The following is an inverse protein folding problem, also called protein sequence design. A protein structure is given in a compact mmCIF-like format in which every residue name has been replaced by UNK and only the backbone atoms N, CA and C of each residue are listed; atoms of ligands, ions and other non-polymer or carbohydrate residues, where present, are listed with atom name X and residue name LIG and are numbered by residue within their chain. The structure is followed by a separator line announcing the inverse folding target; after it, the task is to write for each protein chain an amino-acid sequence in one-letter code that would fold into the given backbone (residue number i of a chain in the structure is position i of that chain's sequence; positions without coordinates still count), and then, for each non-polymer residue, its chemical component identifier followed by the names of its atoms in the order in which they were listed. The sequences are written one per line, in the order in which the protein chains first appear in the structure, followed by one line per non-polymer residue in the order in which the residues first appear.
data_IF_284089623629
#
_entry.id   IF_284089623629
#
_cell.length_a   1.000
_cell.length_b   1.000
_cell.length_c   1.000
_cell.angle_alpha   90.00
_cell.angle_beta   90.00
_cell.angle_gamma   90.00
#
_symmetry.space_group_name_H-M   'P 1'
#
loop_
_entity.id
_entity.type
_entity.pdbx_description
1 polymer ?
#
# COMPACT_ATOMS: atom_id res chain seq x y z
N UNK A 1 26.31 40.33 17.82
CA UNK A 1 24.78 40.51 17.45
C UNK A 1 23.82 39.27 18.21
N UNK A 2 23.53 39.82 19.68
CA UNK A 2 22.60 39.16 20.62
C UNK A 2 21.22 39.56 19.97
N UNK A 3 20.72 38.48 20.18
CA UNK A 3 19.20 38.17 20.16
C UNK A 3 18.60 38.13 21.33
N UNK A 4 18.55 39.23 22.01
CA UNK A 4 17.99 39.86 23.06
C UNK A 4 16.87 40.91 22.71
N UNK A 5 15.69 40.60 22.47
CA UNK A 5 14.07 41.18 22.72
C UNK A 5 13.29 40.72 21.68
N UNK A 6 12.40 39.40 22.61
CA UNK A 6 10.99 39.97 22.09
C UNK A 6 10.23 38.48 23.13
N UNK A 7 9.86 39.05 24.23
CA UNK A 7 8.40 38.92 25.08
C UNK A 7 8.50 39.57 26.94
N UNK A 8 7.68 40.44 26.44
CA UNK A 8 7.66 40.91 27.96
C UNK A 8 5.63 40.65 28.64
N UNK A 9 6.01 40.37 29.72
CA UNK A 9 4.86 40.16 30.41
C UNK A 9 3.40 39.46 30.39
N UNK A 10 3.84 37.85 30.88
CA UNK A 10 2.99 37.16 31.55
C UNK A 10 3.50 37.21 32.86
N UNK A 11 2.81 38.18 33.97
CA UNK A 11 2.99 37.76 35.71
C UNK A 11 2.18 36.49 35.64
N UNK A 12 2.69 35.35 36.33
CA UNK A 12 0.98 34.65 37.20
C UNK A 12 0.81 35.42 38.17
N UNK A 13 0.17 35.20 38.61
CA UNK A 13 -0.97 35.01 39.87
C UNK A 13 -0.49 34.46 41.32
N UNK A 14 0.51 34.51 42.02
CA UNK A 14 0.86 33.99 42.96
C UNK A 14 0.18 32.66 43.42
N UNK A 15 -0.57 31.38 42.67
CA UNK A 15 -0.74 30.55 43.44
C UNK A 15 0.11 29.39 42.42
N UNK A 16 0.53 28.42 43.22
CA UNK A 16 1.10 27.27 42.58
C UNK A 16 2.50 27.64 41.95
N UNK A 17 3.61 27.63 42.68
CA UNK A 17 5.20 27.33 42.44
C UNK A 17 5.26 26.44 41.88
N UNK A 18 6.31 26.40 40.67
CA UNK A 18 6.70 24.71 39.78
C UNK A 18 7.62 23.93 40.18
N UNK A 19 7.40 24.04 41.78
CA UNK A 19 7.84 23.28 42.91
C UNK A 19 7.34 21.69 42.76
N UNK A 20 5.67 21.25 42.20
CA UNK A 20 5.31 20.55 42.35
C UNK A 20 5.47 19.64 40.98
N UNK A 21 6.08 20.22 39.87
CA UNK A 21 6.25 19.55 38.59
C UNK A 21 7.58 18.91 39.45
N UNK A 22 8.76 18.97 39.95
CA UNK A 22 9.95 18.26 39.96
C UNK A 22 9.52 17.35 40.36
N UNK A 23 8.93 16.89 41.14
CA UNK A 23 8.47 15.48 41.47
C UNK A 23 7.66 14.67 40.67
N UNK A 24 7.30 14.99 39.99
CA UNK A 24 6.66 14.36 38.82
C UNK A 24 7.87 14.14 37.23
N UNK A 25 9.10 14.83 37.21
CA UNK A 25 9.97 15.12 36.48
C UNK A 25 11.03 13.81 36.72
N UNK A 26 10.72 13.43 37.59
CA UNK A 26 11.27 11.74 38.03
C UNK A 26 11.14 10.57 37.68
N UNK A 27 9.58 10.66 37.42
CA UNK A 27 8.89 9.83 36.77
C UNK A 27 8.91 9.97 35.39
N UNK A 28 9.38 10.64 35.20
CA UNK A 28 9.23 11.62 33.84
C UNK A 28 10.61 11.27 32.67
N UNK A 29 11.72 10.82 33.54
CA UNK A 29 13.20 10.33 33.65
C UNK A 29 13.14 8.97 33.01
N UNK A 30 12.64 8.04 32.91
CA UNK A 30 11.90 6.86 32.55
C UNK A 30 11.21 7.12 30.91
N UNK A 31 11.03 8.32 30.64
CA UNK A 31 9.86 8.17 29.33
C UNK A 31 10.63 9.17 28.12
N UNK A 32 12.08 8.76 28.13
CA UNK A 32 13.00 9.21 26.90
C UNK A 32 13.01 8.20 25.77
N UNK A 33 11.39 8.70 24.93
CA UNK A 33 11.67 8.27 23.62
C UNK A 33 11.26 9.16 23.20
N UNK A 34 11.34 10.04 21.62
CA UNK A 34 10.70 10.86 20.65
C UNK A 34 10.16 11.86 21.42
N UNK A 35 10.34 13.01 20.14
CA UNK A 35 9.95 14.40 20.42
C UNK A 35 8.03 14.51 20.35
N UNK A 36 7.59 13.74 20.15
CA UNK A 36 5.68 13.76 20.26
C UNK A 36 5.38 13.71 21.49
N UNK A 37 6.23 12.99 22.23
CA UNK A 37 5.83 12.69 23.94
C UNK A 37 6.29 14.21 24.48
N UNK A 38 6.91 14.75 24.28
CA UNK A 38 7.33 16.30 25.08
C UNK A 38 6.05 16.80 24.67
N UNK A 39 5.63 17.35 23.28
CA UNK A 39 4.28 18.27 22.80
C UNK A 39 2.98 18.02 23.68
N UNK A 40 2.38 16.75 23.86
CA UNK A 40 1.92 16.23 24.06
C UNK A 40 1.57 16.07 25.87
N UNK A 41 2.65 16.11 26.57
CA UNK A 41 2.85 16.19 27.87
C UNK A 41 2.53 17.98 28.42
N UNK A 42 3.11 18.54 27.42
CA UNK A 42 3.11 20.73 27.17
C UNK A 42 1.58 20.85 27.22
N UNK A 43 0.60 19.85 26.10
CA UNK A 43 -0.58 19.96 25.97
C UNK A 43 -1.28 19.65 26.97
N UNK A 44 -1.28 18.16 27.99
CA UNK A 44 -1.89 18.37 29.01
C UNK A 44 -2.19 18.97 30.09
N UNK A 45 -0.63 20.04 30.25
CA UNK A 45 -0.81 21.18 30.81
C UNK A 45 -1.12 22.12 30.52
N UNK A 46 -1.80 22.49 29.47
CA UNK A 46 -2.30 23.71 29.17
C UNK A 46 -3.86 23.02 28.93
N UNK A 47 -4.30 21.97 28.98
CA UNK A 47 -5.47 21.02 29.01
C UNK A 47 -6.28 21.89 30.17
N UNK A 48 -5.23 21.55 31.36
CA UNK A 48 -5.23 21.17 32.90
C UNK A 48 -5.59 23.22 33.03
N UNK A 49 -4.64 23.90 32.85
CA UNK A 49 -4.59 25.24 33.22
C UNK A 49 -5.61 25.67 32.42
N UNK A 50 -6.18 25.91 31.39
CA UNK A 50 -7.10 25.95 30.29
C UNK A 50 -8.97 25.45 31.32
N UNK A 51 -8.81 24.66 31.33
CA UNK A 51 -10.03 24.28 32.53
C UNK A 51 -10.43 24.41 33.23
N UNK A 52 -8.81 25.02 34.09
CA UNK A 52 -8.92 26.01 35.23
C UNK A 52 -9.51 27.50 35.31
N UNK A 53 -8.72 28.13 34.00
CA UNK A 53 -9.82 29.49 33.59
C UNK A 53 -11.02 29.29 33.18
N UNK A 54 -11.48 28.42 32.47
CA UNK A 54 -12.81 27.86 32.29
C UNK A 54 -13.91 27.67 32.84
N UNK A 55 -13.31 27.14 34.47
CA UNK A 55 -14.06 27.20 35.54
C UNK A 55 -14.38 28.20 36.46
N UNK A 56 -13.86 29.11 36.49
CA UNK A 56 -13.70 30.80 37.23
C UNK A 56 -14.93 31.46 36.09
N UNK A 57 -14.26 31.15 34.68
CA UNK A 57 -15.69 31.82 33.87
C UNK A 57 -17.06 31.27 34.09
N UNK A 58 -16.89 30.05 34.08
CA UNK A 58 -18.51 28.87 34.60
C UNK A 58 -19.23 29.80 35.45
N UNK A 59 -18.15 29.46 36.05
CA UNK A 59 -18.83 30.39 37.85
C UNK A 59 -19.33 32.12 37.33
N UNK A 60 -18.59 32.70 37.01
CA UNK A 60 -18.72 33.80 36.80
C UNK A 60 -20.24 34.15 35.81
N UNK A 61 -20.33 33.50 34.77
CA UNK A 61 -21.34 33.80 33.82
C UNK A 61 -23.07 32.64 34.44
N UNK A 62 -22.27 31.87 34.49
CA UNK A 62 -23.58 30.82 34.99
C UNK A 62 -24.07 30.12 36.30
N UNK A 63 -23.07 30.96 37.11
CA UNK A 63 -23.48 30.76 38.49
C UNK A 63 -23.74 29.06 39.06
N UNK A 64 -22.70 28.31 38.23
CA UNK A 64 -21.89 26.69 38.33
C UNK A 64 -20.78 26.41 38.83
N UNK A 65 -20.62 26.28 40.04
CA UNK A 65 -19.16 25.58 40.27
C UNK A 65 -18.78 24.71 39.53
N UNK A 66 -17.47 24.45 38.91
CA UNK A 66 -16.91 23.14 38.84
C UNK A 66 -15.33 23.41 39.29
N UNK A 67 -14.73 22.22 39.71
CA UNK A 67 -13.62 22.28 40.53
C UNK A 67 -12.88 21.59 39.46
N UNK A 68 -11.15 22.04 39.63
CA UNK A 68 -10.20 21.24 39.21
C UNK A 68 -9.20 20.72 40.26
N UNK A 69 -8.95 19.27 40.14
CA UNK A 69 -7.51 19.06 41.04
C UNK A 69 -6.83 18.58 40.72
N UNK A 70 -5.61 18.48 40.95
CA UNK A 70 -4.57 17.40 40.97
C UNK A 70 -5.07 15.88 40.82
N UNK A 71 -6.05 15.76 41.45
CA UNK A 71 -6.68 14.06 40.74
C UNK A 71 -7.48 14.14 39.57
N UNK A 72 -7.71 15.12 38.95
CA UNK A 72 -8.57 15.22 37.56
C UNK A 72 -7.74 14.98 36.59
N UNK A 73 -6.07 16.07 36.89
CA UNK A 73 -5.16 15.57 36.00
C UNK A 73 -4.65 14.32 35.87
N UNK A 74 -4.01 13.35 37.12
CA UNK A 74 -3.88 12.24 37.34
C UNK A 74 -5.26 11.21 36.38
N UNK A 75 -6.27 11.29 36.26
CA UNK A 75 -7.48 10.87 35.65
C UNK A 75 -7.05 10.83 34.31
N UNK A 76 -6.89 12.45 33.85
CA UNK A 76 -6.26 12.51 32.26
C UNK A 76 -5.71 11.38 31.76
N UNK A 77 -4.38 11.59 32.68
CA UNK A 77 -2.93 10.73 32.12
C UNK A 77 -3.46 9.20 32.42
N UNK A 78 -3.99 8.91 32.97
CA UNK A 78 -4.27 7.20 33.24
C UNK A 78 -5.55 6.90 32.36
N UNK A 79 -6.28 7.55 31.85
CA UNK A 79 -7.19 7.64 30.64
C UNK A 79 -6.78 7.70 29.34
N UNK A 80 -5.25 8.75 29.25
CA UNK A 80 -4.55 8.87 28.24
C UNK A 80 -3.96 7.25 28.07
N UNK A 81 -3.23 6.69 28.66
CA UNK A 81 -2.10 6.43 29.15
C UNK A 81 -3.18 4.66 28.45
N UNK A 82 -4.03 4.46 29.20
CA UNK A 82 -5.20 3.37 29.05
C UNK A 82 -5.54 2.93 27.60
N UNK A 83 -5.99 4.10 27.09
CA UNK A 83 -6.51 4.29 25.72
C UNK A 83 -5.96 4.15 24.47
N UNK A 84 -4.49 5.09 24.70
CA UNK A 84 -3.58 5.42 23.29
C UNK A 84 -2.66 4.08 23.21
N UNK A 85 -2.91 3.26 24.05
CA UNK A 85 -2.01 1.71 23.73
C UNK A 85 -3.23 0.91 23.03
N UNK A 86 -4.50 0.90 23.21
CA UNK A 86 -5.58 0.19 22.50
C UNK A 86 -6.44 0.57 21.36
N UNK A 87 -6.13 2.00 21.39
CA UNK A 87 -6.35 3.05 20.29
C UNK A 87 -5.60 2.26 19.29
N UNK A 88 -3.97 2.41 19.26
CA UNK A 88 -3.29 2.37 17.95
C UNK A 88 -2.96 0.92 17.83
N UNK A 89 -3.45 -0.05 18.93
CA UNK A 89 -3.28 -1.65 18.27
C UNK A 89 -4.10 -1.82 17.49
N UNK A 90 -5.32 -0.98 17.89
CA UNK A 90 -6.75 -1.40 16.89
C UNK A 90 -6.53 -1.08 15.54
N UNK A 91 -6.18 0.39 15.50
CA UNK A 91 -5.99 1.12 13.78
C UNK A 91 -4.72 0.23 13.18
N UNK A 92 -3.73 0.00 14.01
CA UNK A 92 -2.65 -0.88 13.52
C UNK A 92 -2.66 -2.10 13.04
N UNK A 93 -3.66 -2.86 13.30
CA UNK A 93 -4.08 -4.24 13.33
C UNK A 93 -5.58 -3.89 12.23
N UNK A 94 -6.39 -3.18 11.98
CA UNK A 94 -6.74 -2.78 11.15
C UNK A 94 -5.81 -2.43 10.16
N UNK A 95 -4.90 -1.64 9.86
CA UNK A 95 -4.33 -1.39 8.84
C UNK A 95 -3.66 -2.17 8.27
N UNK A 96 -3.19 -3.25 9.35
CA UNK A 96 -2.19 -4.86 8.65
C UNK A 96 -3.44 -5.45 7.49
N UNK A 97 -4.28 -6.01 8.49
CA UNK A 97 -5.38 -6.62 7.74
C UNK A 97 -5.56 -5.94 6.36
N UNK A 98 -6.07 -4.84 6.29
CA UNK A 98 -6.23 -4.35 4.99
C UNK A 98 -4.90 -4.45 3.96
N UNK A 99 -3.80 -3.94 4.49
CA UNK A 99 -2.56 -4.31 3.72
C UNK A 99 -2.17 -5.44 3.25
N UNK A 100 -2.54 -6.76 4.20
CA UNK A 100 -2.01 -8.01 3.98
C UNK A 100 -2.71 -8.39 3.14
N UNK A 101 -3.83 -7.95 2.88
CA UNK A 101 -5.39 -8.23 1.66
C UNK A 101 -4.62 -7.99 0.21
N UNK A 102 -4.24 -6.65 0.75
CA UNK A 102 -3.62 -5.76 -0.72
C UNK A 102 -2.41 -6.66 -1.50
N UNK A 103 -1.49 -6.97 -0.52
CA UNK A 103 -0.08 -7.78 -0.88
C UNK A 103 -0.04 -8.92 -1.58
N UNK A 104 -1.28 -9.67 -0.20
CA UNK A 104 -1.70 -10.98 -1.06
C UNK A 104 -2.63 -10.87 -2.57
N UNK A 105 -3.33 -9.86 -2.89
CA UNK A 105 -3.86 -9.80 -4.32
C UNK A 105 -2.84 -9.29 -5.28
N UNK A 106 -1.96 -8.21 -5.03
CA UNK A 106 -0.56 -8.33 -6.06
C UNK A 106 0.39 -9.41 -5.95
N UNK A 107 0.31 -10.28 -5.26
CA UNK A 107 1.13 -11.62 -5.58
C UNK A 107 0.64 -12.47 -6.45
N UNK A 108 -0.77 -12.84 -6.38
CA UNK A 108 -1.74 -13.39 -7.41
C UNK A 108 -1.24 -12.85 -8.98
N UNK A 109 -1.41 -11.53 -8.85
CA UNK A 109 -0.72 -11.16 -10.42
C UNK A 109 0.39 -10.92 -10.84
N UNK A 110 1.04 -10.80 -9.71
CA UNK A 110 2.45 -11.06 -10.19
C UNK A 110 2.88 -12.59 -10.87
N UNK A 111 2.45 -13.78 -10.06
CA UNK A 111 2.11 -15.09 -10.49
C UNK A 111 1.43 -15.43 -11.73
N UNK A 112 -0.01 -14.41 -12.28
CA UNK A 112 -0.24 -14.45 -13.63
C UNK A 112 0.36 -14.43 -14.27
N UNK A 113 0.86 -12.82 -14.27
CA UNK A 113 2.09 -12.37 -15.27
C UNK A 113 2.70 -12.88 -15.49
N UNK A 114 3.82 -13.88 -14.32
CA UNK A 114 4.75 -14.75 -14.90
C UNK A 114 4.63 -16.28 -15.45
N UNK A 115 3.51 -16.35 -14.97
CA UNK A 115 3.05 -17.90 -16.33
C UNK A 115 2.54 -17.23 -17.56
N UNK A 116 2.11 -16.10 -17.79
CA UNK A 116 1.91 -15.45 -19.33
C UNK A 116 2.99 -15.26 -19.80
N UNK A 117 4.23 -14.57 -19.32
CA UNK A 117 5.07 -14.34 -19.89
C UNK A 117 6.02 -15.99 -20.26
N UNK A 118 6.14 -16.99 -19.48
CA UNK A 118 6.76 -17.97 -19.65
C UNK A 118 5.94 -18.79 -20.45
N UNK A 119 4.55 -18.78 -21.06
CA UNK A 119 4.04 -19.10 -21.89
C UNK A 119 4.57 -18.38 -23.58
N UNK A 120 4.59 -17.03 -23.32
CA UNK A 120 5.10 -16.12 -24.46
C UNK A 120 6.81 -16.40 -24.58
N UNK A 121 7.46 -16.91 -23.84
CA UNK A 121 8.49 -17.00 -23.71
C UNK A 121 9.06 -18.37 -24.64
N UNK A 122 7.80 -19.54 -24.15
CA UNK A 122 8.40 -20.58 -25.22
C UNK A 122 7.94 -20.65 -26.44
N UNK A 123 6.69 -19.75 -26.85
CA UNK A 123 6.34 -19.77 -28.16
C UNK A 123 7.81 -19.04 -28.91
N UNK A 124 8.11 -17.91 -28.13
CA UNK A 124 9.34 -17.50 -28.98
C UNK A 124 10.03 -18.50 -29.08
N UNK A 125 10.32 -18.94 -28.71
CA UNK A 125 11.70 -19.74 -28.22
C UNK A 125 11.37 -21.09 -29.83
N UNK A 126 10.30 -21.40 -29.90
CA UNK A 126 9.65 -22.71 -30.90
C UNK A 126 9.81 -21.82 -31.96
N UNK A 127 9.68 -20.43 -31.98
CA UNK A 127 9.95 -19.53 -33.26
C UNK A 127 10.61 -19.36 -33.71
N UNK A 128 11.66 -19.05 -32.85
CA UNK A 128 13.47 -19.35 -32.99
C UNK A 128 13.86 -20.29 -33.08
N UNK A 129 13.31 -21.76 -32.81
CA UNK A 129 14.42 -22.80 -33.34
C UNK A 129 13.55 -23.16 -34.92
N UNK A 130 12.28 -23.12 -35.35
CA UNK A 130 12.04 -22.90 -36.50
C UNK A 130 12.76 -22.05 -37.85
N UNK A 131 12.87 -20.55 -37.45
CA UNK A 131 13.59 -19.99 -37.82
C UNK A 131 14.90 -20.41 -38.39
N UNK A 132 15.43 -20.48 -37.37
CA UNK A 132 16.81 -21.14 -37.32
C UNK A 132 17.01 -22.71 -38.16
N UNK A 133 16.55 -23.38 -37.91
CA UNK A 133 16.03 -24.63 -38.49
C UNK A 133 15.81 -24.17 -40.28
N UNK A 134 15.22 -23.42 -41.02
CA UNK A 134 15.61 -23.00 -42.10
C UNK A 134 16.27 -22.15 -42.47
N UNK A 135 17.23 -21.12 -41.88
CA UNK A 135 18.36 -20.58 -42.10
C UNK A 135 19.87 -21.73 -42.20
N UNK A 136 19.48 -22.66 -42.04
CA UNK A 136 20.47 -23.86 -41.08
C UNK A 136 20.69 -24.35 -42.76
N UNK A 137 19.49 -24.80 -43.72
CA UNK A 137 19.06 -24.96 -44.39
C UNK A 137 19.26 -24.80 -45.74
N UNK A 138 18.97 -23.70 -45.62
CA UNK A 138 19.00 -22.90 -46.65
C UNK A 138 20.77 -22.37 -47.14
N UNK A 139 21.33 -22.18 -45.84
CA UNK A 139 22.79 -21.86 -45.62
C UNK A 139 23.93 -23.39 -45.82
N UNK A 140 23.13 -24.50 -45.35
CA UNK A 140 23.94 -26.01 -46.13
C UNK A 140 24.09 -25.84 -47.98
N UNK A 141 23.04 -25.64 -48.28
CA UNK A 141 22.04 -25.74 -49.96
C UNK A 141 23.71 -24.66 -50.93
N UNK A 142 23.96 -23.20 -49.89
CA UNK A 142 24.54 -22.35 -50.50
C UNK A 142 25.77 -22.72 -50.52
N UNK A 143 26.97 -23.19 -49.30
CA UNK A 143 27.95 -23.98 -49.11
C UNK A 143 28.29 -25.22 -50.29
N UNK A 144 27.06 -26.17 -50.69
CA UNK A 144 27.45 -26.81 -51.87
C UNK A 144 27.76 -26.02 -53.05
N UNK A 145 26.79 -24.53 -53.59
CA UNK A 145 26.90 -24.10 -54.81
C UNK A 145 28.40 -22.79 -54.73
N UNK A 146 28.46 -22.27 -53.45
CA UNK A 146 29.30 -21.15 -53.86
C UNK A 146 30.88 -21.66 -53.76
N UNK A 147 31.77 -22.75 -53.03
CA UNK A 147 32.79 -22.88 -53.39
C UNK A 147 33.10 -23.42 -54.90
N UNK A 148 32.05 -23.84 -55.74
CA UNK A 148 32.50 -24.13 -57.19
C UNK A 148 32.10 -23.07 -57.78
N UNK A 149 31.46 -21.79 -57.30
CA UNK A 149 31.31 -20.43 -57.98
C UNK A 149 32.46 -19.78 -57.86
N UNK A 150 33.07 -19.64 -56.79
CA UNK A 150 34.55 -19.00 -56.11
C UNK A 150 35.42 -19.55 -57.09
N UNK A 151 35.80 -20.71 -56.91
CA UNK A 151 36.56 -21.70 -57.77
C UNK A 151 36.51 -20.98 -59.01
N UNK A 152 35.41 -21.16 -59.73
CA UNK A 152 35.45 -20.88 -61.14
C UNK A 152 35.88 -19.17 -61.75
N UNK A 153 35.04 -18.18 -60.58
CA UNK A 153 35.66 -16.78 -60.90
C UNK A 153 37.45 -16.82 -60.58
N UNK A 154 37.44 -17.59 -59.71
CA UNK A 154 38.83 -17.31 -59.72
C UNK A 154 39.77 -17.60 -60.57
N UNK A 155 39.56 -18.39 -61.40
CA UNK A 155 40.12 -19.21 -62.69
C UNK A 155 39.72 -18.44 -63.88
N UNK A 156 38.38 -17.69 -63.78
CA UNK A 156 38.07 -16.52 -64.75
C UNK A 156 39.26 -14.82 -64.52
N UNK A 157 39.52 -15.04 -63.64
CA UNK A 157 40.19 -13.58 -63.11
C UNK A 157 41.95 -13.81 -63.86
N UNK A 158 41.82 -14.90 -64.40
CA UNK A 158 43.66 -15.00 -64.56
C UNK A 158 43.77 -14.78 -66.17
N UNK A 159 42.46 -14.95 -66.78
CA UNK A 159 42.62 -14.93 -68.12
C UNK A 159 43.04 -13.43 -68.93
N UNK A 160 43.52 -13.39 -69.96
CA UNK A 160 43.88 -11.89 -70.75
C UNK A 160 42.97 -12.08 -71.86
N UNK A 161 43.08 -10.83 -72.79
CA UNK A 161 42.18 -10.37 -73.99
C UNK A 161 42.31 -11.18 -75.02
N UNK A 162 42.80 -11.49 -75.60
CA UNK A 162 43.25 -12.71 -76.52
C UNK A 162 42.71 -14.19 -76.23
N UNK A 163 42.11 -14.41 -75.49
CA UNK A 163 41.27 -15.76 -75.39
C UNK A 163 40.22 -16.42 -75.05
N UNK A 164 39.30 -15.26 -76.07
CA UNK A 164 37.85 -15.32 -75.65
C UNK A 164 37.08 -15.25 -77.51
N UNK A 165 36.42 -16.28 -77.69
CA UNK A 165 35.48 -16.72 -78.86
C UNK A 165 33.97 -17.37 -78.33
N UNK A 166 33.08 -16.80 -79.12
CA UNK A 166 31.80 -16.70 -78.87
C UNK A 166 31.38 -18.13 -78.71
N UNK A 167 30.32 -18.85 -78.07
CA UNK A 167 29.94 -20.00 -77.72
C UNK A 167 28.24 -20.01 -77.42
N UNK A 168 27.76 -20.84 -78.29
CA UNK A 168 26.13 -21.23 -78.18
C UNK A 168 25.66 -22.16 -77.15
N UNK A 169 24.48 -21.93 -76.54
CA UNK A 169 24.41 -22.40 -75.26
C UNK A 169 23.02 -24.04 -75.37
N UNK A 170 24.00 -25.42 -76.29
CA UNK A 170 22.94 -26.35 -76.54
C UNK A 170 23.85 -27.51 -76.28
N UNK A 171 25.51 -27.58 -75.59
CA UNK A 171 25.70 -28.61 -75.56
C UNK A 171 26.63 -29.08 -74.40
N UNK A 172 25.45 -28.88 -73.12
CA UNK A 172 25.65 -29.14 -71.59
C UNK A 172 25.46 -30.44 -71.15
N UNK A 173 25.23 -31.91 -72.23
CA UNK A 173 25.19 -33.18 -71.90
C UNK A 173 26.56 -33.92 -72.79
N UNK A 174 27.47 -33.41 -73.46
CA UNK A 174 28.09 -34.24 -74.09
C UNK A 174 29.47 -34.24 -73.44
N UNK A 175 29.69 -35.74 -72.93
CA UNK A 175 30.79 -36.51 -72.85
C UNK A 175 32.57 -35.71 -73.22
N UNK A 176 32.49 -34.93 -73.83
CA UNK A 176 33.18 -33.96 -74.50
C UNK A 176 33.29 -32.45 -73.44
N UNK A 177 32.30 -32.77 -73.39
CA UNK A 177 32.41 -30.92 -72.07
C UNK A 177 32.61 -31.16 -70.88
N UNK A 178 33.58 -32.13 -70.65
CA UNK A 178 33.88 -32.49 -69.01
C UNK A 178 34.97 -31.37 -68.67
N UNK A 179 35.84 -30.57 -67.90
CA UNK A 179 36.86 -30.00 -67.13
C UNK A 179 37.84 -31.18 -67.53
N UNK A 180 37.97 -31.98 -67.66
CA UNK A 180 38.93 -33.24 -67.68
C UNK A 180 39.68 -33.03 -69.02
N UNK A 181 38.47 -33.14 -70.24
CA UNK A 181 38.68 -33.46 -71.52
C UNK A 181 38.88 -32.10 -71.96
N UNK A 182 38.09 -30.79 -71.63
CA UNK A 182 38.81 -29.71 -72.23
C UNK A 182 39.95 -29.22 -72.03
N UNK A 183 40.81 -29.48 -70.73
CA UNK A 183 41.77 -29.13 -69.67
C UNK A 183 42.79 -29.84 -70.81
N UNK A 184 43.04 -30.59 -71.68
CA UNK A 184 44.17 -31.20 -72.65
C UNK A 184 44.07 -30.43 -73.63
N UNK A 185 43.29 -29.91 -74.27
CA UNK A 185 43.34 -29.04 -75.35
C UNK A 185 43.29 -27.17 -75.30
N UNK A 186 43.04 -26.82 -74.10
CA UNK A 186 43.13 -25.20 -73.68
C UNK A 186 42.64 -25.30 -72.14
N UNK A 187 43.87 -24.40 -72.03
CA UNK A 187 43.46 -23.83 -70.17
C UNK A 187 42.45 -22.92 -70.18
N UNK A 188 42.43 -21.84 -71.45
CA UNK A 188 41.52 -20.91 -71.33
C UNK A 188 40.12 -21.52 -71.50
N UNK A 189 39.93 -22.42 -72.38
CA UNK A 189 38.75 -23.09 -72.75
C UNK A 189 38.00 -23.65 -71.03
N UNK A 190 39.33 -24.09 -70.52
CA UNK A 190 38.76 -24.82 -69.24
C UNK A 190 38.23 -23.75 -68.07
N UNK A 191 38.64 -22.43 -67.81
CA UNK A 191 37.79 -21.91 -66.71
C UNK A 191 36.49 -21.18 -67.59
N UNK A 192 36.41 -21.24 -68.59
CA UNK A 192 35.42 -21.18 -68.81
C UNK A 192 34.16 -22.16 -69.14
N UNK A 193 34.48 -22.94 -69.21
CA UNK A 193 33.75 -24.58 -69.10
C UNK A 193 33.28 -24.70 -67.35
N UNK A 194 34.09 -24.72 -66.68
CA UNK A 194 34.07 -24.72 -65.16
C UNK A 194 33.23 -23.50 -64.21
N UNK A 195 33.18 -22.17 -65.29
CA UNK A 195 32.41 -21.46 -64.78
C UNK A 195 30.96 -21.64 -65.79
N UNK A 196 30.54 -21.89 -66.93
CA UNK A 196 29.43 -22.17 -67.16
C UNK A 196 28.91 -23.62 -66.33
N UNK A 197 29.66 -24.37 -65.90
CA UNK A 197 28.91 -25.75 -64.93
C UNK A 197 28.82 -25.10 -63.44
N UNK A 198 29.21 -24.25 -63.39
CA UNK A 198 29.31 -23.47 -61.59
C UNK A 198 28.74 -22.48 -61.58
N UNK A 199 27.86 -22.24 -63.02
CA UNK A 199 26.64 -21.54 -62.90
C UNK A 199 25.55 -22.14 -63.30
N UNK A 200 25.40 -23.30 -63.79
CA UNK A 200 24.39 -24.60 -63.99
C UNK A 200 24.25 -24.76 -62.73
N UNK A 201 25.16 -25.19 -62.05
CA UNK A 201 24.79 -25.35 -60.58
C UNK A 201 24.20 -24.50 -59.38
N UNK A 202 24.97 -23.24 -59.73
CA UNK A 202 24.30 -22.34 -59.03
C UNK A 202 22.93 -22.03 -59.10
N UNK A 203 22.64 -22.12 -60.28
CA UNK A 203 21.50 -21.69 -61.48
C UNK A 203 20.22 -22.17 -60.32
N UNK A 204 19.97 -23.98 -60.28
CA UNK A 204 19.51 -25.02 -59.94
C UNK A 204 19.52 -24.82 -58.10
N UNK A 205 20.43 -24.47 -57.54
CA UNK A 205 20.68 -23.84 -56.26
C UNK A 205 19.84 -22.13 -55.65
N UNK A 206 20.20 -21.66 -56.43
CA UNK A 206 19.50 -20.16 -56.04
C UNK A 206 18.24 -20.02 -56.59
N UNK A 207 17.28 -21.24 -57.27
CA UNK A 207 16.26 -21.32 -57.17
C UNK A 207 15.22 -22.27 -56.28
N UNK A 208 16.22 -23.10 -55.33
CA UNK A 208 15.75 -24.36 -54.40
C UNK A 208 15.67 -23.08 -53.36
N UNK A 209 16.93 -22.62 -53.03
CA UNK A 209 17.28 -21.56 -51.96
C UNK A 209 15.93 -20.29 -51.73
N UNK A 210 15.27 -19.82 -52.67
CA UNK A 210 14.50 -18.71 -53.34
C UNK A 210 13.70 -18.47 -52.01
N UNK A 211 12.49 -19.61 -52.17
CA UNK A 211 11.39 -19.97 -51.64
C UNK A 211 11.95 -20.25 -50.01
N UNK A 212 13.16 -20.74 -49.70
CA UNK A 212 13.51 -20.96 -48.46
C UNK A 212 13.74 -19.60 -47.64
N UNK A 213 14.75 -18.82 -48.55
CA UNK A 213 14.71 -17.39 -48.27
C UNK A 213 13.37 -16.16 -47.65
N UNK A 214 12.36 -16.58 -48.67
CA UNK A 214 11.00 -15.87 -48.56
C UNK A 214 10.42 -16.26 -47.19
N UNK A 215 10.55 -17.77 -46.67
CA UNK A 215 9.92 -18.56 -45.74
C UNK A 215 11.23 -17.86 -44.74
N UNK A 216 12.43 -17.63 -44.57
CA UNK A 216 13.06 -17.34 -43.51
C UNK A 216 12.27 -16.04 -43.43
N UNK A 217 11.93 -15.24 -44.10
CA UNK A 217 12.17 -13.58 -43.70
C UNK A 217 10.72 -13.52 -43.21
N UNK A 218 9.92 -14.30 -43.51
CA UNK A 218 8.03 -14.29 -43.14
C UNK A 218 8.21 -14.55 -41.72
N UNK A 219 8.86 -16.14 -41.09
CA UNK A 219 9.83 -16.30 -39.80
C UNK A 219 10.21 -15.72 -38.63
N UNK A 220 10.92 -14.66 -39.66
CA UNK A 220 12.16 -13.36 -38.89
C UNK A 220 11.13 -13.03 -38.45
N UNK A 221 10.18 -12.25 -39.22
CA UNK A 221 8.93 -11.17 -39.16
C UNK A 221 8.28 -11.55 -37.92
N UNK A 222 7.72 -12.75 -37.96
CA UNK A 222 6.89 -13.43 -36.96
C UNK A 222 7.56 -13.94 -35.40
N UNK A 223 8.93 -13.82 -36.03
CA UNK A 223 9.57 -14.05 -34.33
C UNK A 223 9.65 -12.46 -33.77
N UNK A 224 10.08 -11.40 -34.78
CA UNK A 224 10.65 -10.05 -33.95
C UNK A 224 9.06 -9.56 -33.65
N UNK A 225 8.01 -9.69 -33.98
CA UNK A 225 6.70 -9.55 -33.63
C UNK A 225 6.53 -10.27 -31.75
N UNK A 226 6.85 -11.03 -31.97
CA UNK A 226 6.72 -11.99 -31.00
C UNK A 226 7.49 -11.88 -29.55
N UNK A 227 9.17 -11.35 -30.42
CA UNK A 227 9.82 -10.94 -29.08
C UNK A 227 9.26 -9.67 -28.81
N UNK A 228 8.71 -8.44 -29.78
CA UNK A 228 8.31 -7.46 -29.10
C UNK A 228 7.18 -7.22 -27.58
N UNK A 229 6.27 -8.25 -27.92
CA UNK A 229 5.31 -8.97 -27.47
C UNK A 229 5.86 -9.45 -25.68
N UNK A 230 6.68 -10.18 -25.60
CA UNK A 230 7.80 -10.70 -24.99
C UNK A 230 8.50 -9.81 -23.83
N UNK A 231 9.16 -8.84 -24.63
CA UNK A 231 9.82 -7.87 -23.80
C UNK A 231 8.71 -7.04 -23.16
N UNK A 232 7.65 -6.50 -23.73
CA UNK A 232 6.90 -5.48 -23.09
C UNK A 232 6.41 -6.64 -21.95
N UNK A 233 5.97 -7.64 -21.84
CA UNK A 233 5.57 -8.61 -21.17
C UNK A 233 6.42 -9.01 -19.71
N UNK A 234 7.90 -8.70 -19.94
CA UNK A 234 9.02 -8.90 -18.99
C UNK A 234 8.77 -7.48 -18.63
N UNK A 235 8.97 -6.81 -19.03
CA UNK A 235 8.83 -5.20 -18.26
C UNK A 235 7.89 -4.82 -17.73
N UNK A 236 6.21 -5.06 -17.77
CA UNK A 236 4.96 -5.21 -16.82
C UNK A 236 5.42 -6.08 -15.61
N UNK A 237 6.02 -7.47 -16.12
CA UNK A 237 6.02 -8.39 -14.46
C UNK A 237 7.75 -7.51 -13.69
N UNK A 238 8.23 -7.09 -14.22
CA UNK A 238 9.68 -6.53 -13.75
C UNK A 238 9.04 -5.23 -12.86
N UNK A 239 7.92 -4.76 -12.94
CA UNK A 239 7.56 -2.72 -12.53
C UNK A 239 6.99 -3.46 -11.29
N UNK A 240 6.14 -5.12 -11.71
CA UNK A 240 5.51 -5.54 -10.38
C UNK A 240 6.13 -5.93 -9.42
N UNK A 241 6.89 -6.79 -9.94
CA UNK A 241 8.09 -7.76 -8.93
C UNK A 241 8.86 -6.35 -7.62
N UNK A 242 9.33 -5.33 -8.53
CA UNK A 242 9.61 -4.03 -7.84
C UNK A 242 9.46 -3.68 -6.84
N UNK A 243 7.69 -3.76 -7.43
CA UNK A 243 7.06 -3.48 -6.23
C UNK A 243 6.67 -4.13 -4.77
N UNK A 244 7.05 -5.47 -5.10
CA UNK A 244 7.22 -6.64 -4.56
C UNK A 244 8.28 -7.19 -3.78
N UNK A 245 8.90 -6.86 -2.82
CA UNK A 245 9.63 -7.37 -1.88
C UNK A 245 9.39 -8.86 -1.03
N UNK A 246 9.74 -10.00 -2.28
CA UNK A 246 9.63 -11.41 -1.97
C UNK A 246 8.45 -11.80 -0.99
N UNK A 247 7.90 -12.84 -1.34
CA UNK A 247 7.48 -13.81 -0.93
C UNK A 247 6.96 -14.77 -1.71
N UNK A 248 7.50 -16.06 -2.48
CA UNK A 248 6.73 -16.87 -2.86
C UNK A 248 5.53 -17.78 -1.75
N UNK A 249 4.51 -17.86 -2.04
CA UNK A 249 3.56 -19.20 -1.78
C UNK A 249 2.42 -18.72 -2.42
N UNK A 250 2.08 -20.09 -3.05
CA UNK A 250 0.82 -19.99 -4.25
C UNK A 250 -0.41 -20.46 -3.44
N UNK A 251 -1.10 -20.44 -4.36
CA UNK A 251 -2.79 -20.96 -4.72
C UNK A 251 -3.30 -20.89 -6.37
N UNK A 252 -3.64 -21.84 -6.69
CA UNK A 252 -4.38 -21.79 -8.54
C UNK A 252 -5.59 -21.54 -8.03
N UNK A 253 -6.06 -21.22 -7.16
CA UNK A 253 -7.48 -21.05 -6.83
C UNK A 253 -8.20 -19.63 -6.88
N UNK A 254 -7.43 -18.77 -7.22
CA UNK A 254 -7.94 -17.28 -6.85
C UNK A 254 -7.95 -16.78 -8.46
N UNK A 255 -8.66 -17.14 -9.28
CA UNK A 255 -8.02 -17.43 -10.84
C UNK A 255 -9.56 -16.80 -11.78
N UNK A 256 -10.92 -16.58 -11.02
CA UNK A 256 -12.23 -16.37 -11.28
C UNK A 256 -12.65 -14.91 -11.09
N UNK A 257 -12.07 -14.18 -9.77
CA UNK A 257 -12.74 -12.75 -9.25
C UNK A 257 -12.10 -11.82 -9.66
N UNK A 258 -10.69 -11.58 -10.22
CA UNK A 258 -9.80 -10.71 -10.52
C UNK A 258 -10.82 -9.79 -11.30
N UNK A 259 -11.14 -9.60 -12.11
CA UNK A 259 -12.17 -8.61 -12.99
C UNK A 259 -13.15 -7.58 -12.37
N UNK A 260 -13.52 -7.93 -11.34
CA UNK A 260 -14.68 -7.34 -10.38
C UNK A 260 -13.49 -6.35 -9.20
N UNK A 261 -12.60 -6.90 -9.03
CA UNK A 261 -11.81 -6.53 -7.87
C UNK A 261 -11.13 -5.41 -8.07
N UNK A 262 -10.75 -4.26 -9.05
CA UNK A 262 -9.83 -3.05 -9.56
C UNK A 262 -10.47 -2.09 -9.05
N UNK A 263 -11.99 -1.86 -9.12
CA UNK A 263 -12.24 -0.91 -8.31
C UNK A 263 -12.17 -0.98 -6.60
N UNK A 264 -12.48 -2.34 -6.21
CA UNK A 264 -11.99 -1.99 -4.37
C UNK A 264 -10.85 -2.39 -4.34
N UNK A 265 -9.59 -2.70 -5.03
CA UNK A 265 -8.63 -2.13 -5.08
C UNK A 265 -8.07 -0.53 -4.45
N UNK A 266 -8.82 0.17 -5.60
CA UNK A 266 -8.79 1.41 -5.01
C UNK A 266 -9.09 2.22 -3.75
N UNK A 267 -10.50 1.79 -3.34
CA UNK A 267 -10.65 1.66 -2.41
C UNK A 267 -10.15 1.16 -1.47
N UNK A 268 -9.83 0.26 -1.04
CA UNK A 268 -8.63 -0.57 -0.50
C UNK A 268 -6.99 0.59 -0.19
N UNK A 269 -6.83 0.94 -0.96
CA UNK A 269 -5.93 1.66 -0.85
C UNK A 269 -5.99 2.86 -0.35
N UNK A 270 -7.28 3.76 -0.82
CA UNK A 270 -7.64 5.00 0.31
C UNK A 270 -7.73 4.51 1.65
N UNK A 271 -8.65 3.27 1.57
CA UNK A 271 -8.72 2.88 3.07
C UNK A 271 -7.25 2.68 3.90
N UNK A 272 -6.70 2.28 3.03
CA UNK A 272 -4.97 1.77 3.80
C UNK A 272 -4.54 3.65 4.19
N UNK A 273 -4.52 4.56 3.47
CA UNK A 273 -3.77 5.24 3.47
C UNK A 273 -4.62 6.34 4.55
N UNK A 274 -6.15 5.91 4.43
CA UNK A 274 -6.81 6.50 5.63
C UNK A 274 -6.43 6.15 7.01
N UNK A 275 -6.48 4.92 7.38
CA UNK A 275 -6.11 4.18 8.42
C UNK A 275 -4.03 4.51 8.49
N UNK A 276 -3.51 4.95 7.89
CA UNK A 276 -2.19 5.27 8.06
C UNK A 276 -2.33 6.80 8.48
N UNK A 277 -2.96 7.34 7.98
CA UNK A 277 -3.24 8.84 8.31
C UNK A 277 -3.82 9.15 9.66
N UNK A 278 -4.87 8.39 9.81
CA UNK A 278 -5.08 7.98 11.56
C UNK A 278 -4.03 7.80 12.60
N UNK A 279 -3.01 6.34 12.04
CA UNK A 279 -2.58 5.88 13.18
C UNK A 279 -1.52 6.98 13.35
N UNK A 280 -1.09 7.79 12.27
CA UNK A 280 0.10 9.20 12.95
C UNK A 280 -0.57 10.11 13.95
N UNK A 281 -2.13 10.02 13.59
CA UNK A 281 -2.23 11.40 14.38
C UNK A 281 -3.30 11.12 15.81
N UNK A 282 -3.45 9.48 15.62
CA UNK A 282 -4.46 9.03 16.82
C UNK A 282 -3.88 9.54 18.18
N UNK A 283 -2.39 10.18 18.18
CA UNK A 283 -2.07 10.55 19.73
C UNK A 283 -2.72 11.63 20.36
N UNK A 284 -2.90 12.45 19.05
CA UNK A 284 -3.42 13.66 19.79
C UNK A 284 -5.23 13.81 19.79
N UNK A 285 -5.77 12.77 18.56
CA UNK A 285 -7.34 12.24 19.36
C UNK A 285 -7.27 11.95 20.40
N UNK A 286 -7.06 11.07 20.66
CA UNK A 286 -7.28 10.59 22.09
C UNK A 286 -6.40 11.32 22.86
N UNK A 287 -5.80 12.05 23.20
CA UNK A 287 -6.11 12.56 24.18
C UNK A 287 -6.55 13.70 24.30
N UNK A 288 -7.12 14.62 23.39
CA UNK A 288 -8.51 15.21 23.01
C UNK A 288 -9.83 14.51 23.73
N UNK A 289 -9.52 13.37 23.48
CA UNK A 289 -11.00 12.81 23.68
C UNK A 289 -10.99 12.63 25.39
N UNK A 290 -9.42 11.92 25.70
CA UNK A 290 -9.40 11.89 27.29
C UNK A 290 -9.45 13.04 28.27
N UNK A 291 -8.86 14.28 27.53
CA UNK A 291 -9.43 15.72 28.18
C UNK A 291 -10.50 15.71 28.51
N UNK A 292 -11.67 15.64 27.72
CA UNK A 292 -12.93 15.49 27.57
C UNK A 292 -14.01 14.30 28.32
N UNK A 293 -13.49 12.95 28.37
CA UNK A 293 -13.83 12.67 29.82
C UNK A 293 -13.08 13.38 31.25
N UNK A 294 -12.10 13.29 31.04
CA UNK A 294 -11.54 13.84 32.66
C UNK A 294 -12.25 15.18 33.20
N UNK A 295 -12.25 16.06 31.82
CA UNK A 295 -12.87 17.69 32.50
C UNK A 295 -13.96 18.06 32.05
N UNK A 296 -14.84 18.08 30.48
CA UNK A 296 -16.07 18.14 30.10
C UNK A 296 -17.29 18.09 30.55
N UNK A 297 -16.99 16.71 31.32
CA UNK A 297 -18.68 16.15 31.69
C UNK A 297 -19.43 17.24 32.84
N UNK A 298 -19.54 18.22 33.53
CA UNK A 298 -19.69 19.27 34.27
C UNK A 298 -20.22 20.46 33.39
N UNK A 299 -19.70 20.59 32.15
CA UNK A 299 -19.61 21.72 31.42
C UNK A 299 -21.08 21.35 30.64
N UNK A 300 -21.66 22.45 30.38
CA UNK A 300 -23.02 22.43 29.02
C UNK A 300 -22.46 22.26 28.10
N UNK A 301 -23.21 21.71 26.93
CA UNK A 301 -22.66 21.36 25.50
C UNK A 301 -22.15 22.69 24.79
N UNK A 302 -22.27 23.99 24.48
CA UNK A 302 -21.94 25.45 24.18
C UNK A 302 -20.18 25.42 25.03
N UNK A 303 -20.29 25.37 25.77
CA UNK A 303 -19.10 25.11 26.94
C UNK A 303 -18.32 24.12 26.38
N UNK A 304 -18.89 23.15 25.95
CA UNK A 304 -17.59 21.71 25.37
C UNK A 304 -17.02 22.26 24.62
N UNK A 305 -17.62 22.48 23.12
CA UNK A 305 -17.57 22.74 22.12
C UNK A 305 -16.41 23.98 21.94
N UNK A 306 -17.00 25.33 22.32
CA UNK A 306 -15.88 26.04 22.32
C UNK A 306 -14.59 25.71 23.50
N UNK A 307 -14.86 25.11 24.31
CA UNK A 307 -13.16 24.53 24.87
C UNK A 307 -12.73 23.52 23.66
N UNK A 308 -13.12 22.69 23.73
CA UNK A 308 -12.59 21.64 22.44
C UNK A 308 -11.81 22.15 21.45
N UNK A 309 -12.63 23.35 20.86
CA UNK A 309 -12.33 24.45 19.59
C UNK A 309 -10.80 25.58 20.25
N UNK A 310 -10.88 25.58 21.33
CA UNK A 310 -9.94 26.35 22.04
C UNK A 310 -8.60 25.45 22.39
N UNK A 311 -8.78 24.28 22.85
CA UNK A 311 -7.62 22.94 22.60
C UNK A 311 -7.43 22.55 21.49
N UNK A 312 -8.24 22.49 20.30
CA UNK A 312 -7.43 22.32 19.18
C UNK A 312 -6.78 23.28 18.28
N UNK A 313 -6.35 24.74 19.08
CA UNK A 313 -5.95 25.86 18.75
C UNK A 313 -4.48 25.26 19.42
N UNK A 314 -4.41 25.21 20.66
CA UNK A 314 -3.61 24.76 21.41
C UNK A 314 -2.58 23.78 20.40
N UNK A 315 -3.23 22.44 20.18
CA UNK A 315 -2.93 21.26 19.56
C UNK A 315 -2.03 21.68 17.85
N UNK A 316 -2.72 23.01 17.41
CA UNK A 316 -1.75 23.40 16.38
C UNK A 316 -0.52 24.65 16.78
N UNK A 317 -0.49 25.04 17.75
CA UNK A 317 0.10 25.73 17.90
C UNK A 317 1.37 25.60 18.45
N UNK A 318 1.39 24.18 19.42
CA UNK A 318 2.47 22.96 19.76
C UNK A 318 2.92 22.44 18.70
N UNK A 319 2.22 22.10 17.42
CA UNK A 319 2.27 21.17 16.44
C UNK A 319 1.99 19.19 17.08
N UNK A 320 1.13 18.99 17.82
CA UNK A 320 0.58 17.44 17.83
C UNK A 320 -0.18 17.59 16.88
N UNK A 321 0.50 15.49 16.73
CA UNK A 321 -0.19 15.12 15.46
C UNK A 321 -1.56 15.25 16.47
N UNK A 322 -2.71 15.50 14.98
CA UNK A 322 -4.04 14.96 15.31
C UNK A 322 -4.73 14.90 13.85
N UNK A 323 -5.82 14.70 13.92
CA UNK A 323 -6.88 14.87 12.90
C UNK A 323 -7.42 15.94 12.22
N UNK A 324 -7.91 16.17 11.25
CA UNK A 324 -8.74 17.13 11.17
C UNK A 324 -9.78 17.74 11.98
N UNK A 325 -10.28 16.80 12.25
CA UNK A 325 -11.62 17.19 13.48
C UNK A 325 -11.65 16.28 14.22
N UNK A 326 -11.13 15.96 15.24
CA UNK A 326 -11.37 15.77 16.40
C UNK A 326 -12.35 15.41 16.92
N UNK A 327 -13.05 14.64 17.65
CA UNK A 327 -14.16 14.53 18.50
C UNK A 327 -13.91 13.65 19.06
N UNK A 328 -15.04 13.60 20.33
CA UNK A 328 -14.60 12.46 21.62
C UNK A 328 -15.89 11.26 20.72
N UNK A 329 -17.00 11.18 20.17
CA UNK A 329 -17.76 10.52 19.47
C UNK A 329 -16.83 9.62 18.41
N UNK A 330 -16.06 10.23 17.38
CA UNK A 330 -15.38 9.35 16.31
C UNK A 330 -14.04 8.70 16.97
N UNK A 331 -13.55 9.35 18.13
CA UNK A 331 -12.14 8.46 18.78
C UNK A 331 -12.82 7.39 19.48
N UNK A 332 -13.61 7.40 20.54
CA UNK A 332 -14.27 6.95 22.02
C UNK A 332 -15.49 6.10 21.55
N UNK A 333 -16.02 6.88 20.65
CA UNK A 333 -18.05 5.95 20.15
C UNK A 333 -17.86 4.73 19.23
N UNK A 334 -17.70 4.12 19.77
CA UNK A 334 -18.51 2.69 19.15
C UNK A 334 -19.92 2.63 18.97
N UNK A 335 -20.31 2.48 17.85
CA UNK A 335 -21.35 2.57 16.78
C UNK A 335 -22.44 1.55 17.42
N UNK A 336 -21.91 0.34 17.96
CA UNK A 336 -22.90 -0.81 18.38
C UNK A 336 -23.41 -0.55 19.68
N UNK A 337 -22.29 -0.20 20.49
CA UNK A 337 -22.54 0.45 22.01
C UNK A 337 -23.60 1.53 21.83
N UNK A 338 -23.27 2.99 21.23
CA UNK A 338 -24.57 3.67 21.20
C UNK A 338 -25.35 3.69 20.95
N UNK A 339 -25.85 2.42 19.34
CA UNK A 339 -27.19 1.94 19.35
C UNK A 339 -27.88 1.47 20.23
N UNK A 340 -27.14 0.49 21.32
CA UNK A 340 -27.61 -0.09 22.27
C UNK A 340 -27.94 0.95 23.70
N UNK A 341 -27.32 1.71 23.76
CA UNK A 341 -27.66 3.32 24.99
C UNK A 341 -28.89 3.64 24.06
N UNK A 342 -29.00 3.77 22.74
CA UNK A 342 -30.18 4.38 22.18
C UNK A 342 -31.06 3.32 22.13
N UNK A 343 -31.17 2.26 22.15
CA UNK A 343 -32.35 0.77 21.98
C UNK A 343 -33.04 1.36 24.11
N UNK A 344 -31.74 1.72 24.72
CA UNK A 344 -32.05 1.54 26.77
C UNK A 344 -32.42 2.90 26.78
N UNK A 345 -33.13 3.54 25.67
CA UNK A 345 -33.68 5.36 25.69
C UNK A 345 -32.52 6.24 26.08
N UNK A 346 -31.78 5.92 26.12
CA UNK A 346 -30.56 7.59 25.43
C UNK A 346 -30.76 8.22 24.28
N UNK A 347 -31.57 9.03 24.07
CA UNK A 347 -31.43 10.54 23.24
C UNK A 347 -30.51 10.11 21.92
N UNK A 348 -30.77 10.54 20.85
CA UNK A 348 -29.80 10.52 19.69
C UNK A 348 -28.96 11.84 19.77
N UNK A 349 -29.25 12.83 20.11
CA UNK A 349 -28.28 14.31 20.19
C UNK A 349 -26.93 13.96 20.49
N UNK A 350 -26.14 14.76 20.17
CA UNK A 350 -24.59 14.70 20.25
C UNK A 350 -24.65 14.46 22.01
N UNK A 351 -25.03 15.46 22.69
CA UNK A 351 -24.85 15.90 23.81
C UNK A 351 -25.04 14.47 24.53
N UNK A 352 -26.08 13.80 24.74
CA UNK A 352 -26.66 13.05 25.23
C UNK A 352 -25.85 12.10 24.99
N UNK A 353 -25.18 11.44 23.74
CA UNK A 353 -24.15 10.76 22.92
C UNK A 353 -22.84 10.86 24.31
N UNK A 354 -22.25 12.01 24.21
CA UNK A 354 -21.18 12.26 24.69
C UNK A 354 -20.96 12.00 26.53
N UNK A 355 -22.23 11.93 26.74
CA UNK A 355 -22.69 11.70 28.51
C UNK A 355 -21.81 10.72 28.43
N UNK A 356 -22.86 9.28 27.17
CA UNK A 356 -22.49 8.11 27.25
C UNK A 356 -21.68 7.45 27.62
N UNK A 357 -20.58 8.26 26.12
CA UNK A 357 -19.29 7.61 26.29
C UNK A 357 -18.14 8.17 27.54
N UNK A 358 -18.91 9.42 28.00
CA UNK A 358 -17.93 9.74 29.37
C UNK A 358 -18.07 9.06 30.52
N UNK A 359 -19.55 8.41 30.21
CA UNK A 359 -19.89 7.35 31.67
C UNK A 359 -19.46 5.92 31.36
N UNK A 360 -19.18 5.54 29.91
CA UNK A 360 -18.36 4.76 29.75
C UNK A 360 -16.89 4.28 30.07
N UNK A 361 -16.10 5.38 30.03
CA UNK A 361 -14.79 5.66 29.96
C UNK A 361 -14.40 6.41 31.24
N UNK A 362 -15.26 7.28 31.68
CA UNK A 362 -14.82 7.62 33.11
C UNK A 362 -14.06 6.75 34.12
N UNK A 363 -13.41 6.98 35.01
CA UNK A 363 -12.66 5.62 36.24
C UNK A 363 -13.23 5.78 37.70
N UNK A 364 -14.07 6.92 37.77
CA UNK A 364 -15.49 7.54 38.76
C UNK A 364 -16.34 7.39 38.30
N UNK A 365 -17.78 6.53 39.19
CA UNK A 365 -18.86 6.69 39.08
C UNK A 365 -19.79 8.39 38.68
N UNK A 366 -19.63 8.73 37.67
CA UNK A 366 -20.53 10.39 37.15
C UNK A 366 -21.41 10.29 37.92
N UNK A 367 -22.00 11.29 38.32
CA UNK A 367 -23.27 11.72 39.34
C UNK A 367 -23.50 12.92 38.22
N UNK A 368 -25.00 12.48 37.90
CA UNK A 368 -25.95 12.56 36.95
C UNK A 368 -26.69 14.06 37.51
N UNK A 369 -26.55 15.20 36.73
CA UNK A 369 -27.32 16.17 37.25
C UNK A 369 -28.88 16.01 36.08
N UNK A 370 -29.84 15.57 36.33
CA UNK A 370 -31.33 15.09 35.47
C UNK A 370 -32.55 15.61 36.52
N UNK A 371 -32.62 17.01 35.85
CA UNK A 371 -33.78 17.53 36.29
C UNK A 371 -35.07 16.87 35.57
N UNK A 372 -34.69 15.87 34.66
CA UNK A 372 -35.89 15.71 33.48
C UNK A 372 -35.62 14.28 33.64
N UNK A 373 -34.89 13.57 34.48
CA UNK A 373 -35.29 12.00 34.88
C UNK A 373 -34.49 11.11 33.22
N UNK A 374 -34.28 11.94 32.36
CA UNK A 374 -33.88 10.96 31.41
C UNK A 374 -32.53 10.24 31.49
N UNK A 375 -31.52 10.53 32.48
CA UNK A 375 -30.38 9.80 32.78
C UNK A 375 -30.74 8.43 33.45
N UNK A 376 -31.85 8.91 34.76
CA UNK A 376 -32.48 7.90 35.44
C UNK A 376 -33.25 6.60 34.83
N UNK A 377 -33.65 7.16 33.37
CA UNK A 377 -34.35 6.37 32.92
C UNK A 377 -33.67 5.23 31.97
N UNK A 378 -32.94 5.92 31.13
CA UNK A 378 -31.19 5.11 30.65
C UNK A 378 -31.17 3.76 31.49
N UNK A 379 -30.97 4.64 32.76
CA UNK A 379 -29.75 3.83 33.43
C UNK A 379 -30.41 2.28 34.06
N UNK A 380 -31.73 2.89 34.82
CA UNK A 380 -32.76 1.40 34.75
C UNK A 380 -32.77 0.88 33.46
N UNK A 381 -33.20 1.48 32.31
CA UNK A 381 -33.67 0.42 30.95
C UNK A 381 -31.79 -0.48 30.99
N UNK A 382 -30.73 0.15 31.32
CA UNK A 382 -29.37 -0.61 30.84
C UNK A 382 -29.30 -1.52 31.74
N UNK A 383 -29.90 -1.76 33.04
CA UNK A 383 -29.76 -2.54 34.37
C UNK A 383 -30.77 -3.52 34.17
N UNK A 384 -31.89 -3.40 33.56
CA UNK A 384 -32.72 -4.11 32.95
C UNK A 384 -32.63 -5.10 31.98
N UNK A 385 -32.21 -4.87 31.08
CA UNK A 385 -31.47 -5.44 29.76
C UNK A 385 -30.32 -6.11 30.56
N UNK A 386 -29.75 -5.85 31.39
CA UNK A 386 -28.41 -6.64 31.76
C UNK A 386 -28.76 -7.51 32.57
N UNK A 387 -29.53 -7.22 33.53
CA UNK A 387 -30.45 -8.25 34.02
C UNK A 387 -31.33 -9.42 34.02
N UNK A 388 -32.08 -8.72 32.40
CA UNK A 388 -33.13 -10.27 31.41
C UNK A 388 -31.89 -11.09 30.96
N UNK A 389 -30.56 -10.46 30.62
CA UNK A 389 -29.37 -10.91 29.88
C UNK A 389 -29.11 -12.23 31.03
N UNK A 390 -28.40 -11.88 32.19
CA UNK A 390 -28.08 -12.68 33.20
C UNK A 390 -29.32 -13.55 33.98
N UNK A 391 -30.55 -13.31 33.99
CA UNK A 391 -31.26 -14.00 34.90
C UNK A 391 -31.52 -15.24 34.62
N UNK A 392 -31.55 -15.27 33.19
CA UNK A 392 -31.47 -16.82 32.64
C UNK A 392 -30.11 -17.58 33.53
N UNK A 393 -28.91 -17.08 34.36
CA UNK A 393 -28.31 -17.23 34.82
C UNK A 393 -27.86 -16.80 36.02
N UNK A 394 -28.47 -16.52 37.12
CA UNK A 394 -28.48 -16.68 38.27
C UNK A 394 -28.69 -15.07 39.11
N UNK A 395 -29.75 -15.31 40.23
CA UNK A 395 -29.61 -14.03 41.32
C UNK A 395 -28.49 -13.14 41.44
N UNK A 396 -28.97 -12.27 41.55
CA UNK A 396 -27.55 -11.48 42.48
C UNK A 396 -27.71 -10.10 43.54
N UNK A 397 -27.73 -10.46 44.49
CA UNK A 397 -28.11 -9.16 45.86
C UNK A 397 -26.97 -9.25 45.97
N UNK A 398 -26.54 -7.29 46.57
CA UNK A 398 -25.57 -6.11 46.76
C UNK A 398 -24.21 -7.13 47.49
N UNK A 399 -24.32 -8.42 48.41
CA UNK A 399 -22.95 -8.87 48.97
C UNK A 399 -21.90 -9.17 48.12
N UNK A 400 -22.13 -9.35 46.66
CA UNK A 400 -21.48 -10.19 46.14
C UNK A 400 -20.55 -9.09 44.76
N UNK A 401 -20.95 -8.05 45.18
CA UNK A 401 -20.43 -6.89 44.48
C UNK A 401 -18.72 -6.59 44.70
N UNK A 402 -18.27 -7.27 45.64
CA UNK A 402 -17.22 -6.67 46.35
C UNK A 402 -15.94 -7.18 45.66
N UNK A 403 -16.50 -8.96 44.70
CA UNK A 403 -15.42 -9.68 44.10
C UNK A 403 -15.08 -9.85 42.77
N UNK A 404 -16.52 -9.09 42.05
CA UNK A 404 -16.27 -8.67 40.45
C UNK A 404 -15.86 -7.10 40.35
N UNK A 405 -14.98 -7.16 39.86
CA UNK A 405 -14.36 -5.62 39.46
C UNK A 405 -15.18 -5.91 37.67
N UNK A 406 -16.60 -5.69 37.51
CA UNK A 406 -17.50 -5.42 36.54
C UNK A 406 -17.14 -3.90 35.81
N UNK A 407 -16.10 -4.73 35.33
CA UNK A 407 -15.29 -3.77 34.15
C UNK A 407 -16.33 -3.82 33.50
N UNK A 408 -17.21 -2.52 32.79
CA UNK A 408 -18.06 -2.20 31.79
C UNK A 408 -17.32 -2.71 30.29
N UNK A 409 -15.85 -3.01 30.49
CA UNK A 409 -15.22 -2.96 29.03
C UNK A 409 -15.64 -3.95 28.62
N UNK A 410 -16.06 -5.19 28.95
CA UNK A 410 -16.62 -6.59 28.41
C UNK A 410 -17.79 -6.51 27.60
N UNK A 411 -17.95 -5.91 27.23
CA UNK A 411 -19.21 -5.92 25.78
C UNK A 411 -18.65 -5.60 25.15
#
# INVERSE_FOLDING_TARGET
MSFQNWRPALRPSKAWSVKVCDACVSVYKIVKLTCCLSLQALMCVEIHQMVSRKCEQYLAELSRHNYVTPKSYLELLSIFSSLIGQKKQELHSARQRMKTGLDKEDTVVAEETRVAVQAEEAKATEKARVAQAIADDAQKDLDEALPALDAALNSLKSLKKNDVVEVHTSYFLLTSFQTDSIAKVSKACTSICQWVRAMHVYHFVARAVEPKRQALQEAQEDLDVTQRILDDAKEKLAAVEEAHGGSDTGCCCVWQLIGGLADEKVRWRETVQQLEYMVNNVAGDVLLAAGYVAYLGPFTGEYRSAMAEEWLRGFKELAVPHTERPNLISTLGDKVKIRSWQIAGLPKDSLSVENGVITQYSQRWPLFIDPQGQANKWIKNMVIIIQNYYTKNIFFTLDNKANYHMNMNSV
#
